data_IF_127256001082
#
_entry.id   IF_127256001082
#
_cell.length_a   1.000
_cell.length_b   1.000
_cell.length_c   1.000
_cell.angle_alpha   90.00
_cell.angle_beta   90.00
_cell.angle_gamma   90.00
#
_symmetry.space_group_name_H-M   'P 1'
#
loop_
_entity.id
_entity.type
_entity.pdbx_description
1 polymer ?
#
# COMPACT_ATOMS: atom_id res chain seq x y z
N UNK A 1 31.33 20.31 -10.26
CA UNK A 1 30.51 20.29 -9.77
C UNK A 1 29.28 19.05 -10.32
N UNK A 2 29.73 18.82 -11.39
CA UNK A 2 29.22 17.46 -12.24
C UNK A 2 29.48 16.31 -11.16
N UNK A 3 30.73 15.85 -10.37
CA UNK A 3 30.52 14.68 -9.93
C UNK A 3 30.13 14.37 -8.21
N UNK A 4 29.88 15.38 -7.89
CA UNK A 4 29.31 15.00 -6.23
C UNK A 4 27.71 15.02 -6.94
N UNK A 5 26.62 15.33 -7.39
CA UNK A 5 25.50 15.25 -7.73
C UNK A 5 25.39 13.44 -8.34
N UNK A 6 26.53 13.74 -9.67
CA UNK A 6 26.69 11.50 -9.95
C UNK A 6 26.78 10.53 -8.79
N UNK A 7 27.88 11.23 -8.12
CA UNK A 7 27.96 10.04 -6.60
C UNK A 7 27.06 10.14 -5.64
N UNK A 8 25.97 11.34 -5.41
CA UNK A 8 24.73 11.25 -4.55
C UNK A 8 23.51 10.09 -5.68
N UNK A 9 23.30 10.04 -6.91
CA UNK A 9 22.66 9.50 -7.78
C UNK A 9 23.11 7.86 -7.95
N UNK A 10 24.27 7.55 -7.81
CA UNK A 10 24.36 6.20 -8.14
C UNK A 10 25.51 5.93 -6.73
N UNK A 11 25.45 6.16 -5.15
CA UNK A 11 25.67 5.59 -4.26
C UNK A 11 24.45 4.81 -3.69
N UNK A 12 24.46 3.48 -3.59
CA UNK A 12 23.57 2.90 -3.04
C UNK A 12 23.21 2.95 -1.30
N UNK A 13 22.12 3.53 -1.28
CA UNK A 13 21.79 3.88 0.26
C UNK A 13 20.94 3.01 0.65
N UNK A 14 21.20 2.62 2.09
CA UNK A 14 20.19 1.51 2.50
C UNK A 14 19.12 2.58 3.06
N UNK A 15 17.96 2.12 2.75
CA UNK A 15 16.72 2.52 3.48
C UNK A 15 16.90 3.39 4.54
N UNK A 16 16.98 5.62 4.57
CA UNK A 16 17.46 5.63 5.84
C UNK A 16 16.48 5.42 7.15
N UNK A 17 15.01 4.90 7.09
CA UNK A 17 14.24 4.83 7.91
C UNK A 17 13.65 3.60 7.82
N UNK A 18 12.36 2.98 8.72
CA UNK A 18 11.29 2.06 8.66
C UNK A 18 10.01 2.92 8.33
N UNK A 19 9.70 2.93 7.03
CA UNK A 19 8.15 3.70 6.53
C UNK A 19 7.36 3.60 7.54
N UNK A 20 7.14 1.88 7.64
CA UNK A 20 5.78 1.36 8.50
C UNK A 20 6.57 -0.37 9.05
N UNK A 21 6.38 -0.14 10.45
CA UNK A 21 7.07 -1.19 10.94
C UNK A 21 5.42 -1.97 11.31
N UNK A 22 6.09 -3.22 11.68
CA UNK A 22 5.40 -4.57 11.76
C UNK A 22 4.53 -4.16 13.39
N UNK A 23 4.10 -3.38 13.97
CA UNK A 23 3.76 -2.98 15.11
C UNK A 23 2.56 -2.06 14.41
N UNK A 24 2.89 -0.90 13.77
CA UNK A 24 1.95 0.07 12.88
C UNK A 24 0.99 -0.80 11.84
N UNK A 25 1.69 -1.52 11.46
CA UNK A 25 0.84 -2.62 10.16
C UNK A 25 -0.10 -3.35 11.00
N UNK A 26 0.18 -4.11 11.97
CA UNK A 26 -0.80 -4.97 12.53
C UNK A 26 -1.93 -3.99 13.44
N UNK A 27 -1.32 -3.09 14.02
CA UNK A 27 -2.44 -1.84 14.47
C UNK A 27 -3.58 -1.05 13.70
N UNK A 28 -3.06 -0.72 12.80
CA UNK A 28 -4.04 -0.22 11.31
C UNK A 28 -5.07 -1.52 10.84
N UNK A 29 -4.48 -2.75 10.62
CA UNK A 29 -5.54 -3.99 10.28
C UNK A 29 -6.45 -4.00 11.55
N UNK A 30 -6.09 -4.58 12.62
CA UNK A 30 -7.15 -4.64 13.54
C UNK A 30 -7.65 -3.75 14.40
N UNK A 31 -7.43 -2.09 14.23
CA UNK A 31 -8.37 -1.63 14.06
C UNK A 31 -10.06 -1.39 13.46
N UNK A 32 -9.54 -2.34 12.34
CA UNK A 32 -10.53 -2.07 11.67
C UNK A 32 -11.32 -3.68 11.12
N UNK A 33 -10.07 -4.67 11.17
CA UNK A 33 -10.61 -5.98 10.94
C UNK A 33 -10.86 -7.22 12.04
N UNK A 34 -10.81 -6.58 13.12
CA UNK A 34 -10.43 -7.43 14.25
C UNK A 34 -8.84 -8.39 15.05
N UNK A 35 -8.46 -9.08 15.48
CA UNK A 35 -7.71 -9.71 15.44
C UNK A 35 -7.76 -10.78 14.42
N UNK A 36 -6.28 -11.05 13.98
CA UNK A 36 -6.29 -11.60 12.64
C UNK A 36 -4.23 -11.54 12.95
N UNK A 37 -4.31 -12.84 12.55
CA UNK A 37 -2.19 -13.00 12.14
C UNK A 37 -2.08 -11.72 11.14
N UNK A 38 -1.08 -10.94 11.36
CA UNK A 38 -1.23 -10.08 10.27
C UNK A 38 1.02 -10.06 10.34
N UNK A 39 1.61 -11.27 10.43
CA UNK A 39 2.75 -11.46 10.79
C UNK A 39 2.84 -10.99 8.74
N UNK A 40 4.12 -10.22 8.17
CA UNK A 40 4.67 -9.61 7.67
C UNK A 40 5.98 -10.35 7.14
N UNK A 41 6.44 -11.44 6.27
CA UNK A 41 7.76 -12.26 6.47
C UNK A 41 8.38 -11.42 4.82
N UNK A 42 7.69 -10.79 3.93
CA UNK A 42 8.87 -9.68 2.94
C UNK A 42 8.94 -8.40 3.14
N UNK A 43 9.93 -7.78 3.84
CA UNK A 43 10.16 -6.62 3.36
C UNK A 43 10.76 -6.11 2.82
N UNK A 44 10.61 -4.99 1.85
CA UNK A 44 11.51 -4.01 0.79
C UNK A 44 11.43 -2.47 0.93
N UNK A 45 12.12 -1.94 0.28
CA UNK A 45 12.30 -0.21 0.22
C UNK A 45 11.03 -0.52 -0.41
N UNK A 46 9.98 1.07 0.20
CA UNK A 46 8.47 1.24 -0.01
C UNK A 46 8.73 3.03 -0.71
N UNK A 47 8.43 3.79 -1.00
CA UNK A 47 7.70 4.47 -1.39
C UNK A 47 7.16 5.59 0.29
N UNK A 48 6.42 4.47 0.78
CA UNK A 48 5.55 5.07 1.96
C UNK A 48 4.36 6.10 2.53
N UNK A 49 3.94 6.56 1.02
CA UNK A 49 2.78 6.81 1.11
C UNK A 49 2.38 6.99 -1.17
N UNK A 50 2.59 6.16 -1.22
CA UNK A 50 2.39 5.84 -2.77
C UNK A 50 1.04 5.97 -3.38
N UNK A 51 0.22 6.64 -3.99
CA UNK A 51 -0.98 7.02 -4.64
C UNK A 51 -0.91 8.10 -5.69
N UNK A 52 -2.00 7.92 -6.39
CA UNK A 52 -2.04 9.22 -8.28
C UNK A 52 -1.89 9.80 -7.77
N UNK A 53 -1.98 11.00 -6.84
CA UNK A 53 -1.58 12.46 -6.08
C UNK A 53 0.07 11.80 -6.61
N UNK A 54 0.95 11.12 -6.33
CA UNK A 54 2.22 11.33 -6.19
C UNK A 54 2.96 10.78 -7.58
N UNK A 55 1.82 10.79 -8.52
CA UNK A 55 2.47 10.15 -9.54
C UNK A 55 2.26 11.26 -11.09
N UNK A 56 3.31 11.38 -12.16
CA UNK A 56 2.70 12.06 -12.79
C UNK A 56 2.34 11.23 -14.30
N UNK A 57 1.46 12.15 -14.94
CA UNK A 57 1.06 11.58 -16.68
C UNK A 57 2.60 11.34 -17.19
N UNK A 58 2.25 10.43 -18.31
CA UNK A 58 3.60 10.70 -19.11
C UNK A 58 4.44 11.66 -19.19
N UNK A 59 5.31 11.35 -18.99
CA UNK A 59 6.95 10.30 -18.50
C UNK A 59 6.04 10.18 -16.72
N UNK A 60 6.11 9.00 -16.79
CA UNK A 60 6.00 8.89 -15.37
C UNK A 60 6.80 8.73 -14.35
N UNK A 61 6.39 9.44 -13.49
CA UNK A 61 7.56 10.09 -12.50
C UNK A 61 7.14 10.06 -11.19
N UNK A 62 7.78 9.36 -9.74
CA UNK A 62 6.91 8.54 -8.51
C UNK A 62 7.73 10.23 -8.09
N UNK A 63 6.83 11.00 -6.97
CA UNK A 63 6.98 12.26 -6.48
C UNK A 63 6.64 12.25 -4.88
N UNK A 64 7.17 12.86 -3.97
CA UNK A 64 7.20 12.80 -2.56
C UNK A 64 8.22 11.71 -2.09
N UNK A 65 8.94 11.75 -2.08
CA UNK A 65 9.68 10.60 -0.96
C UNK A 65 9.95 11.06 0.18
N UNK A 66 9.48 11.44 1.28
CA UNK A 66 9.16 11.93 2.14
C UNK A 66 9.44 10.60 3.28
N UNK A 67 8.41 9.66 2.86
CA UNK A 67 7.94 8.43 3.87
C UNK A 67 8.91 7.65 3.17
N UNK A 68 9.87 7.64 2.22
CA UNK A 68 10.82 6.69 1.85
C UNK A 68 11.24 5.78 2.62
N UNK A 69 11.15 4.23 2.86
CA UNK A 69 12.16 3.56 3.96
C UNK A 69 11.38 2.11 4.31
N UNK A 70 11.92 1.20 4.64
CA UNK A 70 11.59 -0.45 4.91
C UNK A 70 10.16 -0.09 5.26
N UNK A 71 9.41 -1.51 4.60
CA UNK A 71 8.04 -1.78 4.74
C UNK A 71 7.75 -3.18 4.16
N UNK A 72 6.25 -3.58 4.50
CA UNK A 72 5.67 -4.47 3.79
C UNK A 72 6.48 -4.34 1.92
N UNK A 73 6.95 -5.33 1.30
CA UNK A 73 6.64 -4.94 -0.15
C UNK A 73 5.95 -5.03 -0.98
N UNK A 74 4.47 -5.11 -0.57
CA UNK A 74 2.92 -4.92 -1.35
C UNK A 74 2.51 -3.83 -0.98
N UNK A 75 2.44 -3.42 0.10
CA UNK A 75 2.11 -2.37 0.50
C UNK A 75 1.78 -0.58 -0.88
N UNK A 76 2.53 -0.52 -1.24
CA UNK A 76 2.86 0.53 -1.92
C UNK A 76 1.94 -0.05 -3.56
N UNK A 77 2.04 -0.89 -3.79
CA UNK A 77 1.01 -1.58 -4.75
C UNK A 77 -0.33 -1.82 -4.12
N UNK A 78 -0.54 -1.84 -3.21
CA UNK A 78 -2.36 -2.26 -2.56
C UNK A 78 -2.88 -0.88 -1.79
N UNK A 79 -1.75 0.61 -2.35
CA UNK A 79 -2.09 1.53 -1.64
C UNK A 79 -2.22 2.38 -3.39
N UNK A 80 -2.07 1.83 -3.82
CA UNK A 80 -2.10 2.34 -5.39
C UNK A 80 -4.23 2.08 -5.53
N UNK A 81 -4.32 0.89 -5.55
CA UNK A 81 -5.17 -0.05 -5.66
C UNK A 81 -6.15 0.92 -4.73
N UNK A 82 -6.38 0.72 -3.48
CA UNK A 82 -6.77 1.58 -2.99
C UNK A 82 -7.40 2.76 -3.36
N UNK A 83 -6.39 3.33 -3.75
CA UNK A 83 -6.66 4.93 -4.56
C UNK A 83 -7.75 4.71 -5.93
N UNK A 84 -7.08 3.92 -5.77
CA UNK A 84 -8.02 3.97 -7.58
C UNK A 84 -9.45 4.22 -7.30
N UNK A 85 -10.50 3.58 -6.07
CA UNK A 85 -11.41 3.73 -5.98
C UNK A 85 -12.18 4.96 -6.24
N UNK A 86 -11.30 6.34 -6.26
CA UNK A 86 -11.92 7.10 -6.97
C UNK A 86 -12.03 7.63 -7.88
N UNK A 87 -10.99 6.61 -9.10
CA UNK A 87 -10.92 6.36 -10.19
C UNK A 87 -12.06 6.00 -10.77
N UNK A 88 -12.65 6.00 -12.31
CA UNK A 88 -13.76 5.34 -12.90
C UNK A 88 -13.33 3.34 -12.89
N UNK A 89 -14.18 2.62 -12.89
CA UNK A 89 -14.38 1.35 -11.77
C UNK A 89 -13.17 0.48 -13.07
N UNK A 90 -12.81 1.05 -14.38
CA UNK A 90 -12.08 0.73 -15.00
C UNK A 90 -10.16 0.59 -14.65
N UNK A 91 -9.93 1.67 -14.12
CA UNK A 91 -9.24 2.05 -13.83
C UNK A 91 -8.40 0.87 -12.40
N UNK A 92 -9.44 0.84 -11.48
CA UNK A 92 -9.40 -0.59 -10.40
C UNK A 92 -9.11 -1.88 -10.85
N UNK A 93 -9.73 -2.29 -12.20
CA UNK A 93 -9.85 -3.80 -12.71
C UNK A 93 -8.04 -3.47 -13.55
N UNK A 94 -7.74 -2.33 -13.52
CA UNK A 94 -6.23 -2.18 -14.80
C UNK A 94 -5.06 -2.66 -13.59
N UNK A 95 -5.37 -1.56 -12.15
CA UNK A 95 -4.91 -2.13 -11.35
C UNK A 95 -4.58 -3.16 -10.71
N UNK A 96 -5.71 -4.01 -10.20
CA UNK A 96 -6.03 -5.72 -10.35
C UNK A 96 -5.64 -6.35 -11.28
N UNK A 97 -5.38 -6.04 -12.44
CA UNK A 97 -4.38 -7.17 -13.60
C UNK A 97 -3.03 -6.71 -13.00
N UNK A 98 -2.64 -5.31 -13.55
CA UNK A 98 -1.17 -4.92 -13.19
C UNK A 98 -0.51 -5.76 -12.12
N UNK A 99 -1.03 -5.17 -10.73
CA UNK A 99 -0.68 -5.69 -9.65
C UNK A 99 -0.99 -7.35 -8.88
N UNK A 100 -1.28 -8.14 -9.67
CA UNK A 100 -1.91 -9.35 -9.39
C UNK A 100 -1.02 -10.02 -8.59
N UNK A 101 0.37 -10.17 -9.31
CA UNK A 101 1.62 -10.64 -8.44
C UNK A 101 2.04 -10.57 -7.29
N UNK A 102 1.19 -9.47 -6.36
CA UNK A 102 1.66 -8.78 -5.08
C UNK A 102 0.42 -8.32 -4.35
N UNK A 103 -0.63 -8.54 -5.01
CA UNK A 103 -2.22 -8.37 -4.33
C UNK A 103 -2.64 -9.90 -4.12
N UNK A 104 -2.14 -10.95 -4.93
CA UNK A 104 -2.78 -12.35 -4.41
C UNK A 104 -1.71 -13.08 -3.29
N UNK A 105 -2.61 -13.66 -2.60
CA UNK A 105 -2.01 -14.13 -1.25
C UNK A 105 -1.94 -13.50 0.32
N UNK A 106 -1.22 -13.93 0.87
CA UNK A 106 -1.59 -13.55 2.53
C UNK A 106 -0.89 -12.38 2.76
N UNK A 107 0.18 -12.40 2.31
CA UNK A 107 0.80 -10.93 2.15
C UNK A 107 0.09 -9.89 1.80
N UNK A 108 -0.26 -10.23 0.31
CA UNK A 108 -1.00 -9.37 -0.74
C UNK A 108 -2.73 -8.97 -0.14
N UNK A 109 -2.97 -9.74 0.95
CA UNK A 109 -4.16 -9.70 1.41
C UNK A 109 -3.87 -8.40 3.24
N UNK A 110 -3.34 -9.28 3.61
CA UNK A 110 -2.85 -7.65 4.37
C UNK A 110 -2.46 -6.73 3.81
N UNK A 111 -1.81 -6.42 2.96
CA UNK A 111 -1.36 -4.99 2.31
C UNK A 111 -2.61 -4.55 1.78
N UNK A 112 -3.42 -5.27 0.91
CA UNK A 112 -4.79 -4.31 0.70
C UNK A 112 -5.50 -4.57 2.08
N UNK A 113 -5.74 -5.01 3.29
CA UNK A 113 -6.57 -4.69 4.43
C UNK A 113 -6.10 -3.66 5.18
N UNK A 114 -4.42 -3.28 4.90
CA UNK A 114 -4.06 -1.93 5.64
C UNK A 114 -4.36 -1.05 4.90
N UNK A 115 -4.17 -0.81 3.51
CA UNK A 115 -4.72 0.17 2.44
C UNK A 115 -5.78 0.80 2.74
N UNK A 116 -6.69 -0.41 2.77
CA UNK A 116 -8.43 0.31 2.79
C UNK A 116 -8.80 0.57 4.21
N UNK A 117 -7.74 -0.24 5.82
CA UNK A 117 -7.93 0.21 7.01
C UNK A 117 -7.63 1.91 7.18
N UNK A 118 -6.61 2.70 6.36
CA UNK A 118 -5.82 3.40 5.98
C UNK A 118 -7.18 4.38 5.65
N UNK A 119 -8.11 4.31 4.73
CA UNK A 119 -8.79 5.01 3.99
C UNK A 119 -9.99 5.29 5.01
N UNK A 120 -10.01 4.61 6.00
CA UNK A 120 -11.07 4.92 7.04
C UNK A 120 -10.82 5.90 8.05
N UNK A 121 -9.83 6.39 7.55
CA UNK A 121 -9.09 7.60 8.85
C UNK A 121 -9.99 9.19 8.01
N UNK A 122 -10.11 8.89 6.37
CA UNK A 122 -10.46 10.12 6.10
C UNK A 122 -11.76 10.37 6.84
N UNK A 123 -12.13 11.59 6.79
CA UNK A 123 -13.63 12.32 6.98
C UNK A 123 -14.94 11.37 6.44
N UNK A 124 -16.11 11.41 6.92
CA UNK A 124 -16.64 10.54 6.24
C UNK A 124 -17.51 11.20 4.92
N UNK A 125 -17.16 12.56 4.63
CA UNK A 125 -17.79 13.33 3.28
C UNK A 125 -16.55 12.63 2.07
N UNK A 126 -15.43 12.16 2.55
CA UNK A 126 -14.83 12.12 1.68
C UNK A 126 -14.73 10.30 0.72
N UNK A 127 -15.25 11.39 -0.62
CA UNK A 127 -15.63 10.62 -1.75
C UNK A 127 -14.96 8.64 -1.58
N UNK A 128 -13.48 8.47 -1.32
CA UNK A 128 -12.23 8.12 -1.24
C UNK A 128 -13.12 6.81 -0.57
N UNK A 129 -13.29 7.46 0.67
CA UNK A 129 -14.18 6.11 2.12
C UNK A 129 -15.29 5.67 1.51
N UNK A 130 -15.99 6.53 0.54
CA UNK A 130 -17.50 5.80 0.12
C UNK A 130 -17.59 4.39 -0.50
N UNK A 131 -16.43 4.74 -1.83
CA UNK A 131 -16.24 3.96 -2.19
C UNK A 131 -15.31 2.76 -1.96
N UNK A 132 -14.38 2.65 -0.92
CA UNK A 132 -13.88 1.48 -0.09
C UNK A 132 -15.05 0.80 0.72
N UNK A 133 -15.75 1.26 0.94
CA UNK A 133 -17.38 1.02 2.06
C UNK A 133 -17.00 -0.96 1.22
N UNK A 134 -17.55 -1.05 0.29
CA UNK A 134 -18.02 -2.71 -0.37
C UNK A 134 -16.60 -2.98 -0.17
N UNK A 135 -15.98 -3.03 -0.54
CA UNK A 135 -14.31 -3.06 -0.74
C UNK A 135 -13.81 -3.81 0.52
N UNK A 136 -14.21 -2.95 1.55
CA UNK A 136 -13.78 -3.53 3.32
C UNK A 136 -14.49 -4.78 3.94
N UNK A 137 -15.33 -4.67 3.23
CA UNK A 137 -16.53 -6.31 3.90
C UNK A 137 -15.62 -7.42 2.68
N UNK A 138 -15.55 -7.07 1.59
CA UNK A 138 -15.02 -8.31 1.01
C UNK A 138 -13.62 -8.76 1.31
N UNK A 139 -12.86 -7.57 1.63
CA UNK A 139 -11.43 -8.58 2.25
C UNK A 139 -11.53 -8.65 3.78
N UNK A 140 -12.90 -8.53 4.82
CA UNK A 140 -12.81 -9.18 5.96
C UNK A 140 -13.33 -10.27 5.90
N UNK A 141 -14.16 -10.87 4.51
CA UNK A 141 -14.78 -11.89 4.44
C UNK A 141 -13.32 -13.13 4.15
N UNK A 142 -12.68 -12.23 3.09
CA UNK A 142 -11.74 -13.07 2.57
C UNK A 142 -10.26 -13.09 3.89
N UNK A 143 -10.36 -12.50 4.48
CA UNK A 143 -9.71 -12.77 6.02
C UNK A 143 -9.98 -13.63 6.65
N UNK A 144 -11.10 -14.00 6.83
CA UNK A 144 -11.84 -14.85 7.53
C UNK A 144 -11.78 -16.14 7.05
N UNK A 145 -11.75 -16.47 5.63
CA UNK A 145 -11.69 -17.42 4.85
C UNK A 145 -10.59 -18.19 4.59
N UNK A 146 -9.85 -17.22 4.36
CA UNK A 146 -8.26 -17.70 4.70
C UNK A 146 -7.21 -18.13 5.54
N UNK A 147 -7.05 -19.39 5.74
CA UNK A 147 -5.97 -19.67 6.85
C UNK A 147 -5.03 -19.44 6.57
N UNK A 148 -4.13 -18.76 7.49
CA UNK A 148 -2.55 -18.19 7.29
C UNK A 148 -1.39 -19.27 7.25
N UNK A 149 -0.94 -20.12 5.36
CA UNK A 149 -0.08 -20.74 5.04
C UNK A 149 0.70 -20.75 5.99
N UNK A 150 1.38 -21.12 7.67
CA UNK A 150 1.90 -20.91 7.77
C UNK A 150 4.17 -20.97 7.55
#
# INVERSE_FOLDING_TARGET
MATALHTITTSPVSPPRIAVDQRRFTEQITSVFGPVDTTITEWAPIHGDMGFANLTMPPLVILDWEDFGTGPAMLDYARVWADSFAAPAIVTEQCEAAFAPYLVGWQGLLCRACAVAGLLRYPATEPLLQAAAPVTEKIATELRSSSNPG
#
